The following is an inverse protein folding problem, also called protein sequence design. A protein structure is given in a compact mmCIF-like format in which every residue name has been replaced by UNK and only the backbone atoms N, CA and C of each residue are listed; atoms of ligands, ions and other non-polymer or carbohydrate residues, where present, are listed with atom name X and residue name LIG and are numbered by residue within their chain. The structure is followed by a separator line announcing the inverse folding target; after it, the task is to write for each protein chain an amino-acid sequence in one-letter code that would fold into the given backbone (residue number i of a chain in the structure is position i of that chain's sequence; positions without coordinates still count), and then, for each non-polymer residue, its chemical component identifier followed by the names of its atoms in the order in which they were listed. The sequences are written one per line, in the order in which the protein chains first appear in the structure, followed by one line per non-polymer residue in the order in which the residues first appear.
data_IF_449624787508
#
_entry.id   IF_449624787508
#
_cell.length_a   1.000
_cell.length_b   1.000
_cell.length_c   1.000
_cell.angle_alpha   90.00
_cell.angle_beta   90.00
_cell.angle_gamma   90.00
#
_symmetry.space_group_name_H-M   'P 1'
#
loop_
_entity.id
_entity.type
_entity.pdbx_description
1 polymer ?
#
# COMPACT_ATOMS: atom_id res chain seq x y z
N UNK A 1 19.74 -7.31 -19.41
CA UNK A 1 19.07 -7.20 -20.76
C UNK A 1 17.26 -5.89 -20.43
N UNK A 2 17.18 -5.83 -21.16
CA UNK A 2 15.75 -4.52 -21.45
C UNK A 2 14.78 -5.61 -21.43
N UNK A 3 13.34 -5.67 -20.97
CA UNK A 3 12.40 -6.20 -20.84
C UNK A 3 12.19 -5.98 -22.51
N UNK A 4 11.60 -7.43 -22.98
CA UNK A 4 11.32 -7.46 -24.73
C UNK A 4 9.53 -7.04 -24.65
N UNK A 5 9.35 -6.12 -25.58
CA UNK A 5 7.26 -6.01 -25.44
C UNK A 5 7.08 -6.15 -27.08
N UNK A 6 6.93 -7.19 -27.03
CA UNK A 6 5.93 -7.45 -28.59
C UNK A 6 4.68 -7.28 -28.92
N UNK A 7 4.21 -7.27 -27.57
CA UNK A 7 1.88 -7.19 -27.20
C UNK A 7 2.49 -6.16 -26.16
N UNK A 8 0.90 -5.86 -26.00
CA UNK A 8 0.44 -5.06 -24.57
C UNK A 8 0.21 -6.12 -23.53
N UNK A 9 0.15 -7.33 -23.55
CA UNK A 9 0.15 -8.22 -22.26
C UNK A 9 1.83 -8.36 -21.92
N UNK A 10 2.48 -8.04 -22.50
CA UNK A 10 3.49 -8.26 -21.75
C UNK A 10 4.34 -7.46 -20.93
N UNK A 11 3.49 -6.20 -20.85
CA UNK A 11 3.38 -5.24 -19.84
C UNK A 11 3.18 -6.30 -18.31
N UNK A 12 1.76 -7.00 -18.70
CA UNK A 12 2.02 -7.71 -17.34
C UNK A 12 2.48 -8.76 -17.18
N UNK A 13 3.11 -9.15 -18.03
CA UNK A 13 3.92 -10.64 -17.88
C UNK A 13 5.27 -9.82 -17.77
N UNK A 14 5.82 -8.98 -17.31
CA UNK A 14 7.21 -8.49 -17.16
C UNK A 14 7.20 -7.06 -15.95
N UNK A 15 6.19 -6.73 -16.06
CA UNK A 15 6.49 -5.60 -14.83
C UNK A 15 4.91 -6.57 -13.54
N UNK A 16 3.77 -6.83 -13.71
CA UNK A 16 3.20 -7.28 -12.71
C UNK A 16 3.56 -8.95 -12.17
N UNK A 17 4.82 -8.94 -11.77
CA UNK A 17 5.07 -9.76 -10.86
C UNK A 17 5.73 -9.79 -9.38
N UNK A 18 5.57 -10.37 -8.65
CA UNK A 18 5.94 -10.68 -7.15
C UNK A 18 5.97 -12.24 -6.65
N UNK A 19 6.85 -12.23 -5.89
CA UNK A 19 7.17 -13.34 -5.12
C UNK A 19 6.74 -13.62 -3.67
N UNK A 20 6.12 -12.65 -2.98
CA UNK A 20 5.82 -12.80 -2.06
C UNK A 20 4.06 -11.83 -1.86
N UNK A 21 3.16 -12.34 -1.37
CA UNK A 21 2.10 -11.86 -0.73
C UNK A 21 1.44 -11.64 0.92
N UNK A 22 1.37 -10.48 1.28
CA UNK A 22 1.36 -10.49 2.97
C UNK A 22 0.22 -9.91 3.41
N UNK A 23 -0.54 -10.20 4.14
CA UNK A 23 -1.52 -9.23 4.88
C UNK A 23 -0.33 -8.06 5.45
N UNK A 24 -1.47 -7.02 5.36
CA UNK A 24 -0.87 -5.78 5.82
C UNK A 24 -2.22 -4.77 5.93
N UNK A 25 -2.04 -3.87 7.27
CA UNK A 25 -3.28 -2.68 7.35
C UNK A 25 -2.86 -1.34 8.19
N UNK A 26 -3.55 -0.50 7.80
CA UNK A 26 -2.84 0.34 8.26
C UNK A 26 -3.86 0.95 9.29
N UNK A 27 -3.71 1.46 10.23
CA UNK A 27 -4.86 2.23 11.02
C UNK A 27 -4.70 3.49 11.16
N UNK A 28 -6.28 4.11 11.79
CA UNK A 28 -6.07 5.90 12.38
C UNK A 28 -5.82 6.72 11.08
N UNK A 29 -5.63 6.22 9.98
CA UNK A 29 -5.48 7.25 8.77
C UNK A 29 -6.78 8.23 8.36
N UNK A 30 -7.51 7.73 8.49
CA UNK A 30 -9.19 8.53 7.82
C UNK A 30 -10.08 7.46 8.56
N UNK A 31 -9.94 6.40 8.98
CA UNK A 31 -11.00 6.09 9.79
C UNK A 31 -9.98 4.74 11.10
N UNK A 32 -11.01 4.70 12.18
CA UNK A 32 -10.48 4.00 13.06
C UNK A 32 -10.76 2.52 13.04
N UNK A 33 -11.68 1.52 12.36
CA UNK A 33 -11.88 0.48 11.87
C UNK A 33 -10.58 -0.34 11.55
N UNK A 34 -9.84 0.02 10.87
CA UNK A 34 -8.61 0.04 10.24
C UNK A 34 -8.97 -0.49 8.69
N UNK A 35 -7.85 -0.77 8.02
CA UNK A 35 -8.19 -1.44 6.46
C UNK A 35 -7.29 -2.93 6.00
N UNK A 36 -7.67 -3.67 5.61
CA UNK A 36 -6.99 -4.86 5.02
C UNK A 36 -6.54 -4.88 3.90
N UNK A 37 -5.17 -5.45 3.60
CA UNK A 37 -4.66 -5.48 2.07
C UNK A 37 -4.32 -6.43 1.86
N UNK A 38 -4.14 -6.78 0.79
CA UNK A 38 -3.03 -7.77 0.15
C UNK A 38 -1.89 -7.04 -0.20
N UNK A 39 -0.68 -7.25 0.46
CA UNK A 39 0.43 -6.78 -0.31
C UNK A 39 1.52 -7.75 -1.09
N UNK A 40 1.70 -7.07 -2.06
CA UNK A 40 2.44 -8.03 -2.81
C UNK A 40 4.02 -7.19 -2.99
N UNK A 41 5.08 -8.13 -3.18
CA UNK A 41 5.94 -7.57 -3.09
C UNK A 41 7.36 -8.38 -3.50
N UNK A 42 7.98 -8.05 -4.15
CA UNK A 42 8.99 -8.37 -5.23
C UNK A 42 10.82 -7.99 -4.80
N UNK A 43 11.48 -9.06 -4.36
CA UNK A 43 12.59 -8.75 -4.04
C UNK A 43 13.25 -7.93 -2.36
N UNK A 44 12.49 -8.17 -1.94
CA UNK A 44 11.85 -7.26 -0.03
C UNK A 44 11.27 -6.19 -0.80
N UNK A 45 10.94 -5.37 -1.62
CA UNK A 45 10.40 -4.40 -1.91
C UNK A 45 8.71 -4.65 -2.34
N UNK A 46 8.22 -3.43 -1.16
CA UNK A 46 6.32 -3.71 -1.60
C UNK A 46 6.58 -3.13 -2.91
N UNK A 47 6.05 -3.66 -3.81
CA UNK A 47 5.52 -3.54 -4.95
C UNK A 47 4.08 -2.42 -5.35
N UNK A 48 2.62 -3.72 -4.95
CA UNK A 48 1.91 -3.05 -4.50
C UNK A 48 1.13 -3.74 -3.39
N UNK A 49 -0.29 -2.74 -3.32
CA UNK A 49 -1.21 -3.18 -2.55
C UNK A 49 -2.44 -3.59 -2.95
N UNK A 50 -3.20 -4.31 -2.94
CA UNK A 50 -4.48 -4.47 -3.37
C UNK A 50 -5.49 -4.51 -1.68
N UNK A 51 -6.90 -4.03 -2.00
CA UNK A 51 -8.08 -4.27 -1.14
C UNK A 51 -8.08 -5.53 -0.69
N UNK A 52 -7.58 -6.30 0.43
CA UNK A 52 -8.04 -7.27 0.86
C UNK A 52 -10.21 -7.51 0.44
N UNK A 53 -10.63 -8.41 -0.63
CA UNK A 53 -11.72 -9.08 -0.40
C UNK A 53 -12.07 -10.49 -0.19
N UNK A 54 -11.22 -11.50 0.84
CA UNK A 54 -11.18 -12.31 1.34
C UNK A 54 -11.50 -12.38 3.12
N UNK A 55 -12.55 -11.48 3.32
CA UNK A 55 -12.59 -11.91 4.52
C UNK A 55 -13.77 -12.12 4.93
N UNK A 56 -14.39 -13.32 6.10
CA UNK A 56 -15.26 -14.36 5.85
C UNK A 56 -16.43 -13.13 6.40
N UNK A 57 -17.39 -13.41 5.97
CA UNK A 57 -18.82 -12.65 6.87
C UNK A 57 -19.00 -13.11 8.08
N UNK A 58 -19.07 -12.18 8.78
CA UNK A 58 -19.49 -12.34 10.39
C UNK A 58 -20.85 -13.16 10.56
N UNK A 59 -22.16 -13.15 9.95
CA UNK A 59 -23.39 -13.33 9.65
C UNK A 59 -24.14 -13.50 8.06
N UNK A 60 -25.03 -14.00 7.62
CA UNK A 60 -25.86 -13.94 6.81
C UNK A 60 -26.60 -12.64 7.16
N UNK A 61 -26.60 -12.71 8.07
CA UNK A 61 -27.55 -11.24 8.02
C UNK A 61 -27.19 -10.21 8.26
N UNK A 62 -26.17 -9.83 7.78
CA UNK A 62 -25.03 -8.54 8.01
C UNK A 62 -24.72 -8.42 6.36
N UNK A 63 -24.19 -7.56 5.76
CA UNK A 63 -24.23 -6.87 4.65
C UNK A 63 -23.08 -7.51 4.37
N UNK A 64 -22.48 -7.96 3.14
CA UNK A 64 -20.79 -7.92 3.63
C UNK A 64 -20.20 -6.71 3.00
N UNK A 65 -18.99 -7.01 3.60
CA UNK A 65 -18.47 -5.25 4.01
C UNK A 65 -16.83 -5.61 2.91
N UNK A 66 -16.69 -7.02 2.07
CA UNK A 66 -15.86 -6.72 1.27
C UNK A 66 -15.71 -5.68 -0.14
N UNK A 67 -14.94 -5.10 -0.22
CA UNK A 67 -13.43 -4.80 -0.01
C UNK A 67 -13.13 -4.09 1.20
N UNK A 68 -12.41 -4.56 2.33
CA UNK A 68 -12.03 -3.58 2.96
C UNK A 68 -10.81 -2.66 2.72
N UNK A 69 -10.82 -1.80 2.27
CA UNK A 69 -10.25 -0.68 1.85
C UNK A 69 -10.38 0.53 0.98
N UNK A 70 -9.36 1.05 0.84
CA UNK A 70 -10.08 2.33 -0.40
C UNK A 70 -8.57 2.83 -1.23
N UNK A 71 -8.63 3.74 -2.28
CA UNK A 71 -7.49 3.79 -3.52
C UNK A 71 -6.35 4.52 -2.63
N UNK A 72 -6.40 5.40 -1.76
CA UNK A 72 -5.82 6.26 -0.51
C UNK A 72 -4.93 4.80 0.27
N UNK A 73 -5.29 3.72 0.57
CA UNK A 73 -4.45 2.56 0.76
C UNK A 73 -3.86 2.15 0.19
N UNK A 74 -4.47 1.82 -0.69
CA UNK A 74 -3.30 0.88 -2.12
C UNK A 74 -2.21 1.41 -2.56
N UNK A 75 -2.35 2.73 -2.43
CA UNK A 75 -0.96 4.09 -2.75
C UNK A 75 0.02 4.47 -1.67
N UNK A 76 -0.46 3.66 -0.26
CA UNK A 76 0.43 3.84 0.69
C UNK A 76 1.94 3.46 1.22
N UNK A 77 2.30 2.41 0.57
CA UNK A 77 3.52 1.80 -0.15
C UNK A 77 3.99 3.04 -0.49
N UNK A 78 3.85 4.12 -1.42
CA UNK A 78 4.68 4.86 -2.33
C UNK A 78 5.11 5.74 -1.13
N UNK A 79 4.99 5.87 0.40
CA UNK A 79 5.25 6.99 1.51
C UNK A 79 6.70 6.02 1.42
N UNK A 80 6.96 4.73 1.54
CA UNK A 80 8.29 4.26 2.44
C UNK A 80 9.37 4.36 1.40
N UNK A 81 8.92 5.11 -0.19
CA UNK A 81 10.39 5.63 -1.05
C UNK A 81 10.27 6.44 -1.65
N UNK A 82 9.38 7.93 -1.10
CA UNK A 82 9.14 9.33 -1.26
C UNK A 82 10.26 9.95 -1.10
N UNK A 83 10.60 11.05 -1.82
CA UNK A 83 12.06 11.79 -1.56
C UNK A 83 11.90 12.49 -0.19
N UNK A 84 10.30 12.49 -0.07
CA UNK A 84 9.97 13.63 0.98
C UNK A 84 10.11 13.01 2.37
N UNK A 85 10.43 11.32 2.32
CA UNK A 85 10.34 10.80 3.56
C UNK A 85 11.22 10.98 4.61
N UNK A 86 11.52 11.23 5.56
CA UNK A 86 11.89 11.78 6.56
C UNK A 86 12.90 10.46 6.96
N UNK A 87 14.02 10.51 6.88
CA UNK A 87 14.98 9.43 6.96
C UNK A 87 15.94 9.50 8.45
N UNK A 88 15.88 10.29 9.03
CA UNK A 88 16.32 10.84 10.47
C UNK A 88 15.16 11.84 11.36
N UNK A 89 15.71 11.85 12.37
CA UNK A 89 14.86 12.53 13.46
C UNK A 89 15.19 13.92 12.84
N UNK A 90 14.35 14.35 13.26
CA UNK A 90 14.61 16.50 12.68
C UNK A 90 14.01 16.75 14.03
N UNK A 91 14.58 17.86 14.68
CA UNK A 91 14.21 19.17 15.03
C UNK A 91 13.28 20.06 14.55
N UNK A 92 12.48 20.54 15.03
CA UNK A 92 11.71 21.64 14.68
C UNK A 92 12.60 23.12 15.06
N UNK A 93 13.35 23.63 13.64
CA UNK A 93 13.95 24.71 13.53
C UNK A 93 13.39 25.91 13.72
N UNK A 94 12.32 26.06 14.45
CA UNK A 94 11.21 27.66 14.52
C UNK A 94 12.65 28.22 15.60
N UNK A 95 12.74 29.45 14.71
CA UNK A 95 13.65 30.00 15.67
C UNK A 95 12.48 31.59 15.33
N UNK A 96 11.94 31.23 16.44
CA UNK A 96 11.47 32.25 16.93
C UNK A 96 11.96 33.93 16.94
N UNK A 97 11.51 34.66 16.61
CA UNK A 97 12.07 35.98 16.43
C UNK A 97 12.21 36.39 17.87
N UNK A 98 13.62 36.65 18.29
CA UNK A 98 14.07 37.00 19.55
C UNK A 98 13.86 38.66 18.97
N UNK A 99 12.70 39.28 19.84
CA UNK A 99 12.61 40.27 20.12
C UNK A 99 13.67 40.89 21.33
#
# INVERSE_FOLDING_TARGET
ALPRYDSWEDVYRNEWRWDRVTWGSHTNQCFPGGCSFHVQSRDGVVWREEQSATTEACSPDYPDFNPQGCQKGCGFHHALVSPDRVMHPLRSGFRGTRR
#
